data_IF_724286865586
#
_entry.id   IF_724286865586
#
_cell.length_a   1.000
_cell.length_b   1.000
_cell.length_c   1.000
_cell.angle_alpha   90.00
_cell.angle_beta   90.00
_cell.angle_gamma   90.00
#
_symmetry.space_group_name_H-M   'P 1'
#
loop_
_entity.id
_entity.type
_entity.pdbx_description
1 polymer ?
#
# COMPACT_ATOMS: atom_id res chain seq x y z
N UNK A 1 -2.69 7.70 14.71
CA UNK A 1 -2.33 8.23 13.49
C UNK A 1 -0.99 6.87 13.46
N UNK A 2 -0.76 6.81 12.23
CA UNK A 2 0.47 5.45 12.54
C UNK A 2 1.37 5.84 11.87
N UNK A 3 2.36 5.89 12.59
CA UNK A 3 3.79 5.52 12.34
C UNK A 3 4.21 4.71 10.80
N UNK A 4 3.67 3.98 10.65
CA UNK A 4 3.83 2.68 9.50
C UNK A 4 2.88 3.30 8.05
N UNK A 5 2.15 4.17 8.29
CA UNK A 5 1.34 4.93 7.45
C UNK A 5 2.08 5.79 6.53
N UNK A 6 3.38 6.32 6.93
CA UNK A 6 4.21 6.63 5.99
C UNK A 6 5.75 5.90 4.85
N UNK A 7 5.24 4.79 5.53
CA UNK A 7 6.33 4.09 4.57
C UNK A 7 6.18 4.23 2.86
N UNK A 8 5.08 4.06 2.88
CA UNK A 8 5.35 4.21 0.85
C UNK A 8 6.00 6.11 0.83
N UNK A 9 5.34 6.79 1.90
CA UNK A 9 6.47 8.14 1.63
C UNK A 9 7.94 7.96 1.58
N UNK A 10 8.22 7.21 2.81
CA UNK A 10 9.90 7.13 2.91
C UNK A 10 10.51 6.47 1.58
N UNK A 11 9.66 5.12 1.32
CA UNK A 11 10.14 4.30 0.19
C UNK A 11 10.26 5.41 -0.70
N UNK A 12 9.33 6.49 -1.29
CA UNK A 12 9.76 7.28 -2.45
C UNK A 12 10.81 8.17 -1.85
N UNK A 13 11.40 8.86 -0.95
CA UNK A 13 12.11 9.63 -0.46
C UNK A 13 13.57 9.06 -0.93
N UNK A 14 13.72 7.72 -0.69
CA UNK A 14 14.81 6.62 -0.83
C UNK A 14 15.18 6.72 -2.12
N UNK A 15 13.82 6.76 -3.16
CA UNK A 15 14.28 6.65 -4.99
C UNK A 15 14.34 7.63 -5.25
N UNK A 16 13.88 8.73 -4.92
CA UNK A 16 13.49 10.30 -5.40
C UNK A 16 15.16 10.80 -5.03
N UNK A 17 15.49 10.12 -3.78
CA UNK A 17 16.89 10.97 -3.08
C UNK A 17 18.38 10.98 -4.45
N UNK A 18 17.85 9.66 -5.08
CA UNK A 18 19.10 8.93 -6.19
C UNK A 18 18.74 9.21 -7.61
N UNK A 19 17.33 9.96 -8.23
CA UNK A 19 17.02 10.08 -9.59
C UNK A 19 17.78 11.39 -9.92
N UNK A 20 18.64 10.91 -10.94
CA UNK A 20 19.38 12.02 -11.74
C UNK A 20 18.50 12.93 -12.77
N UNK A 21 18.83 14.82 -12.20
CA UNK A 21 17.56 15.48 -12.89
C UNK A 21 18.45 16.31 -13.82
N UNK A 22 18.43 16.06 -14.94
CA UNK A 22 18.53 16.85 -16.48
C UNK A 22 17.41 17.67 -16.42
N UNK A 23 18.48 19.21 -16.33
CA UNK A 23 17.62 20.78 -16.16
C UNK A 23 17.70 20.64 -17.56
N UNK A 24 16.51 21.00 -18.19
CA UNK A 24 16.56 21.48 -19.27
C UNK A 24 17.08 23.53 -19.55
N UNK A 25 17.39 23.75 -21.08
CA UNK A 25 17.84 24.47 -21.43
C UNK A 25 16.36 25.33 -21.64
N UNK A 26 16.29 26.63 -22.55
CA UNK A 26 15.12 27.53 -22.44
C UNK A 26 14.52 26.71 -23.63
N UNK A 27 15.51 26.62 -24.74
CA UNK A 27 15.25 26.14 -26.02
C UNK A 27 14.44 24.69 -26.21
N UNK A 28 15.16 23.61 -25.23
CA UNK A 28 13.92 22.42 -24.86
C UNK A 28 13.08 22.48 -24.44
N UNK A 29 12.97 23.76 -23.75
CA UNK A 29 11.23 23.77 -22.87
C UNK A 29 10.47 23.84 -23.45
N UNK A 30 11.18 24.97 -24.87
CA UNK A 30 10.05 25.54 -25.68
C UNK A 30 9.75 25.17 -27.04
N UNK A 31 10.72 23.94 -27.76
CA UNK A 31 10.22 23.06 -28.41
C UNK A 31 9.20 22.24 -27.75
N UNK A 32 9.66 21.68 -26.08
CA UNK A 32 8.68 20.54 -25.39
C UNK A 32 6.96 21.18 -25.22
N UNK A 33 6.82 22.36 -25.33
CA UNK A 33 5.89 23.15 -24.98
C UNK A 33 4.86 23.34 -26.59
N UNK A 34 6.14 23.53 -27.46
CA UNK A 34 5.09 23.79 -28.96
C UNK A 34 4.61 22.33 -29.29
N UNK A 35 5.50 20.94 -29.25
CA UNK A 35 4.56 20.06 -29.48
C UNK A 35 3.52 19.90 -28.58
N UNK A 36 3.45 19.98 -27.17
CA UNK A 36 2.00 19.84 -26.61
C UNK A 36 0.94 21.42 -27.08
N UNK A 37 1.33 22.00 -28.14
CA UNK A 37 0.59 23.06 -28.49
C UNK A 37 0.09 24.59 -27.21
N UNK A 38 1.64 24.61 -26.78
CA UNK A 38 1.74 25.38 -25.43
C UNK A 38 2.43 26.70 -25.87
N UNK A 39 2.69 27.72 -25.57
CA UNK A 39 3.47 29.05 -25.37
C UNK A 39 3.06 29.38 -24.02
N UNK A 40 4.10 30.59 -24.17
CA UNK A 40 4.30 31.64 -22.80
C UNK A 40 2.85 32.19 -22.24
N UNK A 41 1.33 32.09 -23.60
CA UNK A 41 0.13 32.75 -23.32
C UNK A 41 -0.87 32.15 -22.97
N UNK A 42 -0.74 30.49 -23.24
CA UNK A 42 -1.48 29.83 -22.93
C UNK A 42 -0.93 28.03 -22.26
N UNK A 43 -0.08 28.83 -21.52
CA UNK A 43 0.52 27.61 -20.61
C UNK A 43 -0.33 26.83 -19.27
N UNK A 44 -0.69 25.62 -19.54
CA UNK A 44 -1.93 24.91 -18.89
C UNK A 44 -1.13 24.00 -18.73
N UNK A 45 -2.28 22.83 -18.09
CA UNK A 45 -2.06 21.32 -17.42
C UNK A 45 -2.42 20.78 -18.82
N UNK A 46 -1.09 19.72 -19.36
CA UNK A 46 -1.27 18.96 -20.52
C UNK A 46 -2.69 18.16 -20.06
N UNK A 47 -2.79 17.55 -19.26
CA UNK A 47 -4.04 16.51 -18.85
C UNK A 47 -5.35 17.18 -19.15
N UNK A 48 -5.66 18.71 -18.76
CA UNK A 48 -6.82 18.83 -18.52
C UNK A 48 -7.09 20.70 -18.57
N UNK A 49 -6.26 21.51 -18.72
CA UNK A 49 -6.03 22.74 -19.41
C UNK A 49 -6.32 23.48 -18.45
N UNK A 50 -6.29 23.13 -16.85
CA UNK A 50 -6.49 23.93 -15.85
C UNK A 50 -4.69 24.81 -15.86
N UNK A 51 -4.77 25.59 -14.92
CA UNK A 51 -3.57 26.07 -14.46
C UNK A 51 -2.30 24.95 -14.47
N UNK A 52 -1.07 25.11 -14.56
CA UNK A 52 -0.20 24.05 -14.35
C UNK A 52 0.58 24.79 -13.13
N UNK A 53 0.60 23.57 -11.86
CA UNK A 53 1.81 24.12 -11.02
C UNK A 53 2.80 23.28 -10.57
N UNK A 54 3.11 22.41 -11.92
CA UNK A 54 3.86 21.38 -11.30
C UNK A 54 4.58 21.07 -12.44
N UNK A 55 5.53 20.11 -12.66
CA UNK A 55 6.02 19.28 -13.85
C UNK A 55 5.47 17.72 -13.58
N UNK A 56 4.76 17.22 -13.96
CA UNK A 56 4.84 15.56 -14.05
C UNK A 56 5.67 14.84 -14.72
N UNK A 57 5.61 13.48 -14.33
CA UNK A 57 6.00 12.52 -14.98
C UNK A 57 5.23 11.93 -15.99
N UNK A 58 5.79 11.59 -17.23
CA UNK A 58 4.88 11.29 -18.09
C UNK A 58 4.76 9.31 -17.88
N UNK A 59 6.14 9.38 -17.86
CA UNK A 59 6.48 7.99 -17.18
C UNK A 59 6.90 7.53 -15.86
N UNK A 60 6.81 6.96 -15.02
CA UNK A 60 6.66 6.48 -13.88
C UNK A 60 7.80 6.34 -13.32
N UNK A 61 8.58 7.13 -12.17
CA UNK A 61 10.13 7.25 -11.65
C UNK A 61 9.92 5.73 -10.65
N UNK A 62 8.49 5.45 -10.14
CA UNK A 62 9.12 4.95 -9.07
C UNK A 62 7.82 3.63 -9.24
N UNK A 63 8.22 2.46 -9.32
CA UNK A 63 7.16 1.26 -9.87
C UNK A 63 7.66 -0.17 -8.66
N UNK A 64 6.54 -0.18 -8.25
CA UNK A 64 7.11 -1.94 -7.33
C UNK A 64 8.22 -2.09 -6.00
N UNK A 65 8.54 -0.30 -5.99
CA UNK A 65 9.40 0.24 -4.46
C UNK A 65 10.65 -0.03 -5.32
N UNK A 66 10.79 0.17 -6.43
CA UNK A 66 11.64 0.38 -6.86
C UNK A 66 12.03 1.29 -7.92
N UNK A 67 12.88 2.09 -8.65
CA UNK A 67 13.21 3.27 -9.72
C UNK A 67 13.38 1.80 -11.15
N UNK A 68 12.45 3.03 -11.79
CA UNK A 68 12.34 2.17 -13.17
C UNK A 68 13.26 2.39 -14.31
N UNK A 69 14.47 3.01 -13.65
CA UNK A 69 15.36 3.33 -14.58
C UNK A 69 15.79 4.73 -15.02
N UNK A 70 14.24 5.50 -15.55
CA UNK A 70 14.00 6.74 -16.20
C UNK A 70 14.75 8.09 -15.12
N UNK A 71 15.09 8.59 -15.38
CA UNK A 71 15.31 9.72 -14.72
C UNK A 71 14.77 11.33 -14.78
N UNK A 72 14.54 12.25 -13.92
CA UNK A 72 13.81 13.76 -13.97
C UNK A 72 14.70 14.22 -15.40
N UNK A 73 14.25 14.65 -16.50
CA UNK A 73 14.33 15.54 -17.55
C UNK A 73 13.33 16.06 -18.37
N UNK A 74 13.19 16.73 -19.34
CA UNK A 74 12.25 17.46 -20.41
C UNK A 74 11.57 15.79 -21.32
N UNK A 75 12.13 15.16 -21.44
CA UNK A 75 11.55 13.85 -22.74
C UNK A 75 10.88 13.36 -21.48
N UNK A 76 10.47 13.42 -20.07
CA UNK A 76 9.54 12.54 -19.57
C UNK A 76 8.70 14.02 -18.43
N UNK A 77 8.76 14.96 -18.95
CA UNK A 77 8.21 16.25 -17.99
C UNK A 77 7.34 16.67 -18.80
N UNK A 78 5.83 16.91 -18.19
CA UNK A 78 4.73 17.58 -18.81
C UNK A 78 4.00 18.47 -17.85
N UNK A 79 4.16 19.76 -17.93
CA UNK A 79 2.96 20.31 -17.05
C UNK A 79 1.84 20.04 -16.40
N UNK A 80 1.13 20.03 -15.52
CA UNK A 80 0.26 19.15 -14.54
C UNK A 80 0.14 20.05 -13.64
N UNK A 81 -1.30 20.46 -13.33
CA UNK A 81 -1.99 20.73 -11.92
C UNK A 81 -1.86 19.65 -10.96
N UNK A 82 -1.92 19.77 -10.00
CA UNK A 82 -1.82 18.81 -8.36
C UNK A 82 -2.96 18.00 -8.72
N UNK A 83 -4.06 18.22 -9.01
CA UNK A 83 -5.29 17.34 -9.30
C UNK A 83 -4.89 16.13 -9.78
N UNK A 84 -4.24 16.35 -11.18
CA UNK A 84 -3.92 15.67 -12.51
C UNK A 84 -2.91 14.48 -12.36
N UNK A 85 -1.52 15.15 -11.70
CA UNK A 85 -0.27 14.57 -11.29
C UNK A 85 -0.75 13.76 -9.91
N UNK A 86 -1.49 13.99 -8.84
CA UNK A 86 -1.99 13.10 -7.72
C UNK A 86 -2.71 11.79 -8.43
N UNK A 87 -3.94 12.39 -8.88
CA UNK A 87 -4.81 11.22 -9.91
C UNK A 87 -4.12 10.26 -10.70
N UNK A 88 -3.13 10.97 -11.61
CA UNK A 88 -2.37 9.48 -12.30
C UNK A 88 -1.59 8.86 -11.42
N UNK A 89 -0.72 9.37 -10.62
CA UNK A 89 0.46 8.61 -9.87
C UNK A 89 1.36 8.02 -10.64
N UNK A 90 1.45 7.00 -10.10
CA UNK A 90 2.72 5.93 -11.07
C UNK A 90 1.86 5.63 -12.14
N UNK A 91 0.70 5.76 -12.73
CA UNK A 91 -0.21 4.51 -13.42
C UNK A 91 0.31 5.32 -14.86
N UNK A 92 -0.11 4.36 -16.21
CA UNK A 92 0.66 4.60 -17.39
C UNK A 92 -0.49 5.78 -17.83
N UNK A 93 -0.32 7.05 -18.21
CA UNK A 93 -0.60 8.38 -18.71
C UNK A 93 -1.63 7.86 -20.06
N UNK A 94 -1.93 7.21 -20.61
CA UNK A 94 -2.79 6.73 -21.39
C UNK A 94 -3.84 6.17 -21.19
N UNK A 95 -3.57 5.25 -20.54
CA UNK A 95 -4.85 4.42 -19.95
C UNK A 95 -5.49 5.13 -18.44
N UNK A 96 -4.96 6.06 -18.01
CA UNK A 96 -5.35 6.91 -16.70
C UNK A 96 -6.24 7.78 -17.14
N UNK A 97 -5.70 8.63 -18.35
CA UNK A 97 -6.54 9.61 -18.96
C UNK A 97 -7.90 9.25 -19.54
N UNK A 98 -8.03 8.43 -19.91
CA UNK A 98 -9.43 7.45 -20.73
C UNK A 98 -10.19 6.94 -18.91
N UNK A 99 -9.50 6.86 -18.07
CA UNK A 99 -9.82 6.17 -16.79
C UNK A 99 -11.17 6.75 -16.26
N UNK A 100 -12.55 5.66 -15.35
CA UNK A 100 -12.94 6.27 -14.39
C UNK A 100 -12.61 6.58 -13.01
N UNK A 101 -11.25 6.74 -12.69
CA UNK A 101 -10.36 7.64 -11.66
C UNK A 101 -11.13 8.96 -11.23
N UNK A 102 -11.61 9.58 -10.70
CA UNK A 102 -12.26 10.24 -10.04
C UNK A 102 -11.90 11.82 -10.62
N UNK A 103 -10.54 12.21 -11.06
CA UNK A 103 -9.72 13.10 -10.78
C UNK A 103 -9.33 12.98 -12.15
N UNK A 104 -9.27 11.98 -12.77
CA UNK A 104 -9.15 11.94 -14.53
C UNK A 104 -9.89 12.92 -15.64
N UNK A 105 -8.88 13.14 -16.23
CA UNK A 105 -9.79 14.38 -17.05
C UNK A 105 -11.20 13.49 -17.58
N UNK A 106 -10.93 12.03 -17.87
CA UNK A 106 -12.66 11.70 -18.82
C UNK A 106 -13.30 11.89 -18.01
N UNK A 107 -13.30 11.53 -16.43
CA UNK A 107 -14.31 11.33 -15.44
C UNK A 107 -14.78 12.88 -15.02
N UNK A 108 -13.90 13.85 -15.35
CA UNK A 108 -14.19 15.37 -14.99
C UNK A 108 -15.09 15.93 -16.06
N UNK A 109 -15.21 14.82 -17.39
CA UNK A 109 -15.44 15.58 -18.47
C UNK A 109 -14.87 16.92 -19.45
N UNK A 110 -13.53 16.88 -19.71
CA UNK A 110 -12.56 16.96 -20.34
C UNK A 110 -13.00 17.18 -21.83
N UNK A 111 -13.51 17.97 -22.66
CA UNK A 111 -14.22 18.23 -23.78
C UNK A 111 -12.82 17.95 -25.28
N UNK A 112 -11.77 17.99 -24.77
CA UNK A 112 -10.69 18.57 -25.79
C UNK A 112 -9.98 16.76 -25.27
N UNK A 113 -10.29 15.83 -25.05
CA UNK A 113 -9.40 15.13 -24.31
C UNK A 113 -8.65 14.57 -25.34
N UNK A 114 -9.44 14.13 -26.64
CA UNK A 114 -8.61 13.41 -27.78
C UNK A 114 -7.65 14.19 -28.30
N UNK A 115 -7.82 15.55 -28.53
CA UNK A 115 -6.58 16.27 -28.97
C UNK A 115 -5.27 16.29 -28.01
N UNK A 116 -5.69 16.40 -26.15
CA UNK A 116 -4.78 16.08 -25.45
C UNK A 116 -3.90 15.02 -25.48
N UNK A 117 -4.65 13.80 -25.80
CA UNK A 117 -4.30 12.61 -26.02
C UNK A 117 -3.63 12.24 -27.28
N UNK A 118 -3.64 12.85 -27.91
CA UNK A 118 -3.14 13.39 -29.59
C UNK A 118 -1.25 13.89 -29.32
N UNK A 119 -1.54 15.06 -28.81
CA UNK A 119 -0.40 15.86 -28.05
C UNK A 119 0.57 15.27 -27.44
N UNK A 120 0.09 14.83 -26.39
CA UNK A 120 0.88 13.54 -25.60
C UNK A 120 1.45 12.40 -26.11
N UNK A 121 0.91 11.76 -27.47
CA UNK A 121 1.63 10.77 -27.63
C UNK A 121 2.50 11.36 -28.66
N UNK A 122 2.03 12.51 -29.58
CA UNK A 122 3.79 12.84 -30.35
C UNK A 122 4.64 13.31 -28.99
N UNK A 123 4.14 14.06 -28.23
CA UNK A 123 5.07 14.16 -26.98
C UNK A 123 6.08 13.03 -26.60
N UNK A 124 5.50 11.98 -26.01
CA UNK A 124 6.06 10.76 -26.12
C UNK A 124 6.85 10.09 -27.27
N UNK A 125 6.87 10.37 -28.10
CA UNK A 125 7.58 9.92 -29.49
C UNK A 125 8.50 10.70 -30.08
N UNK A 126 8.39 12.50 -30.10
CA UNK A 126 9.35 13.43 -29.85
C UNK A 126 10.84 12.63 -29.66
N UNK A 127 11.48 12.48 -28.55
CA UNK A 127 12.36 11.67 -28.23
C UNK A 127 12.41 10.58 -27.03
N UNK A 128 13.25 10.05 -27.03
CA UNK A 128 13.53 8.77 -26.29
C UNK A 128 13.84 9.07 -24.75
N UNK A 129 13.84 9.26 -23.76
CA UNK A 129 13.71 9.72 -22.82
C UNK A 129 15.27 9.08 -21.89
N UNK A 130 16.18 9.07 -21.54
CA UNK A 130 17.46 8.85 -20.84
C UNK A 130 16.71 7.34 -20.06
N UNK A 131 17.38 5.82 -20.26
CA UNK A 131 17.00 5.44 -19.11
C UNK A 131 17.92 4.76 -18.37
N UNK A 132 18.58 4.35 -17.75
CA UNK A 132 19.61 3.89 -16.87
C UNK A 132 19.76 2.87 -16.02
N UNK A 133 20.85 1.85 -15.78
CA UNK A 133 20.94 1.09 -15.17
C UNK A 133 21.48 1.43 -13.87
N UNK A 134 20.69 2.07 -12.51
CA UNK A 134 21.46 2.49 -11.14
C UNK A 134 22.39 1.34 -10.94
N UNK A 135 21.96 0.46 -10.68
CA UNK A 135 23.14 -0.79 -10.31
C UNK A 135 24.14 -0.86 -10.84
N UNK A 136 23.80 -0.79 -12.07
CA UNK A 136 25.41 -1.05 -13.01
C UNK A 136 26.25 0.13 -12.67
N UNK A 137 25.72 1.37 -12.58
CA UNK A 137 26.82 2.69 -12.71
C UNK A 137 26.96 3.24 -11.17
N UNK A 138 26.69 2.60 -10.55
CA UNK A 138 26.96 2.72 -9.54
C UNK A 138 27.61 1.42 -8.28
N UNK A 139 27.26 0.39 -8.82
CA UNK A 139 28.18 -1.01 -8.59
C UNK A 139 27.43 -1.57 -7.47
N UNK A 140 27.64 -2.88 -7.43
CA UNK A 140 26.88 -3.70 -6.54
C UNK A 140 26.98 -3.37 -4.91
N UNK A 141 27.88 -2.91 -4.54
CA UNK A 141 28.34 -2.53 -2.83
C UNK A 141 27.65 -1.36 -2.83
N UNK A 142 27.10 -0.43 -3.24
CA UNK A 142 26.66 0.40 -3.33
C UNK A 142 25.21 0.90 -3.19
N UNK A 143 24.98 0.27 -4.24
CA UNK A 143 23.56 -0.24 -4.57
C UNK A 143 22.89 -0.91 -3.59
N UNK A 144 23.44 -2.20 -2.93
CA UNK A 144 23.34 -2.71 -2.16
C UNK A 144 22.74 -1.89 -0.32
N UNK A 145 24.04 -1.35 0.06
CA UNK A 145 23.87 -0.29 1.08
C UNK A 145 22.72 1.06 1.12
N UNK A 146 22.62 1.26 0.04
CA UNK A 146 21.53 1.83 -0.67
C UNK A 146 20.24 1.39 0.14
N UNK A 147 19.90 0.38 -0.49
CA UNK A 147 18.19 -0.61 0.09
C UNK A 147 18.40 -1.17 1.30
N UNK A 148 19.99 -1.52 2.02
CA UNK A 148 20.04 -1.75 3.30
C UNK A 148 19.46 -0.70 4.48
N UNK A 149 20.37 0.45 4.26
CA UNK A 149 19.81 1.81 4.39
C UNK A 149 17.94 2.20 4.88
N UNK A 150 17.62 1.38 3.58
CA UNK A 150 16.13 1.65 3.35
C UNK A 150 15.42 0.85 4.06
N UNK A 151 15.96 -0.50 3.96
CA UNK A 151 15.27 -1.87 4.80
C UNK A 151 15.29 -1.27 6.26
N UNK A 152 16.28 -0.84 6.61
CA UNK A 152 16.81 -0.29 8.46
C UNK A 152 15.80 0.63 8.90
N UNK A 153 15.18 1.68 7.76
CA UNK A 153 14.67 2.67 8.23
C UNK A 153 13.17 2.02 8.03
N UNK A 154 12.84 1.15 7.43
CA UNK A 154 11.10 0.71 7.53
C UNK A 154 10.68 -0.64 8.74
N UNK A 155 12.34 -1.57 8.78
CA UNK A 155 12.45 -2.16 10.22
C UNK A 155 12.17 -0.84 11.57
N UNK A 156 12.88 -0.48 11.70
CA UNK A 156 13.07 0.83 12.44
C UNK A 156 11.24 1.41 12.96
N UNK A 157 10.96 1.88 12.08
CA UNK A 157 9.02 2.57 11.59
C UNK A 157 8.13 1.24 12.16
N UNK A 158 8.25 0.04 12.07
CA UNK A 158 7.19 -0.90 12.15
C UNK A 158 7.51 -1.20 13.85
N UNK A 159 9.01 -1.37 13.90
CA UNK A 159 9.52 -1.46 15.61
C UNK A 159 8.39 -0.21 16.55
N UNK A 160 8.82 0.99 16.29
CA UNK A 160 8.68 2.25 16.75
C UNK A 160 6.78 2.20 16.79
N UNK A 161 6.23 1.72 15.71
CA UNK A 161 4.36 1.49 15.57
C UNK A 161 4.34 0.32 16.93
N UNK A 162 4.92 -0.97 16.92
CA UNK A 162 4.90 -1.65 17.93
C UNK A 162 5.20 -0.90 18.90
N UNK A 163 5.68 -0.48 19.68
CA UNK A 163 6.07 0.41 20.96
C UNK A 163 4.84 1.67 21.22
N UNK A 164 4.58 2.10 20.10
CA UNK A 164 3.77 3.23 20.48
C UNK A 164 2.17 2.69 20.47
N UNK A 165 1.91 1.38 19.84
CA UNK A 165 0.89 0.56 20.60
C UNK A 165 1.08 -0.16 21.99
N UNK A 166 1.97 -0.48 22.43
CA UNK A 166 2.07 -1.39 23.86
C UNK A 166 2.10 0.26 24.48
N UNK A 167 2.96 1.29 24.64
CA UNK A 167 2.91 2.52 25.42
C UNK A 167 1.08 2.98 25.09
N UNK A 168 0.46 2.70 24.13
CA UNK A 168 -0.96 2.94 23.92
C UNK A 168 -1.89 2.24 24.65
N UNK A 169 -1.62 1.31 24.80
CA UNK A 169 -2.19 -0.12 25.68
C UNK A 169 -1.95 0.50 27.37
N UNK A 170 -0.53 0.58 27.65
CA UNK A 170 -0.10 0.69 29.07
C UNK A 170 -1.15 2.40 29.47
N UNK A 171 -0.87 3.00 28.75
CA UNK A 171 -2.06 4.82 29.16
C UNK A 171 -3.33 4.16 29.41
N UNK A 172 -3.98 3.51 28.35
CA UNK A 172 -5.22 3.36 28.55
C UNK A 172 -5.84 2.75 29.91
N UNK A 173 -5.07 1.88 30.38
CA UNK A 173 -5.24 1.27 31.61
C UNK A 173 -4.94 2.08 32.65
N UNK A 174 -4.29 3.50 32.64
CA UNK A 174 -3.63 4.15 33.87
C UNK A 174 -4.45 5.26 33.79
N UNK A 175 -5.74 5.47 32.74
CA UNK A 175 -6.15 6.58 33.11
C UNK A 175 -7.73 6.39 33.60
N UNK A 176 -8.02 7.19 34.81
CA UNK A 176 -9.00 6.60 35.12
C UNK A 176 -10.58 6.79 34.27
N UNK A 177 -11.24 5.83 34.14
CA UNK A 177 -12.51 5.77 33.69
C UNK A 177 -13.11 6.96 34.21
N UNK A 178 -13.58 8.38 34.12
CA UNK A 178 -14.26 9.27 34.29
C UNK A 178 -16.08 8.87 34.69
N UNK A 179 -16.02 8.48 35.73
CA UNK A 179 -17.14 8.36 36.29
C UNK A 179 -18.53 9.56 35.44
N UNK A 180 -19.34 9.41 34.81
CA UNK A 180 -20.69 10.12 34.51
C UNK A 180 -21.56 9.13 35.33
N UNK A 181 -22.56 9.30 36.23
CA UNK A 181 -23.42 8.90 37.26
C UNK A 181 -24.37 8.13 36.27
N UNK A 182 -24.93 6.89 36.84
CA UNK A 182 -25.84 6.27 37.37
C UNK A 182 -27.19 6.69 36.51
N UNK A 183 -27.49 5.44 36.20
CA UNK A 183 -29.04 4.78 36.17
C UNK A 183 -28.78 3.29 36.33
N UNK A 184 -28.98 2.75 37.27
CA UNK A 184 -29.52 1.35 37.49
C UNK A 184 -30.52 0.72 36.56
N UNK A 185 -30.70 -0.63 36.23
CA UNK A 185 -30.97 -1.83 37.23
C UNK A 185 -30.66 -3.10 36.23
N UNK A 186 -30.30 -4.26 37.10
CA UNK A 186 -30.04 -5.45 37.03
C UNK A 186 -28.93 -6.18 36.31
N UNK A 187 -28.04 -7.45 36.96
CA UNK A 187 -27.41 -8.10 36.80
C UNK A 187 -28.10 -9.40 36.38
N UNK A 188 -27.45 -9.44 35.23
CA UNK A 188 -27.24 -11.17 34.45
C UNK A 188 -25.84 -11.18 33.42
N UNK A 189 -25.40 -12.08 33.37
CA UNK A 189 -23.94 -12.47 32.64
C UNK A 189 -23.70 -11.80 31.35
N UNK A 190 -23.44 -10.47 31.48
CA UNK A 190 -23.34 -10.24 29.82
C UNK A 190 -21.76 -10.55 29.39
N UNK A 191 -21.79 -11.39 28.36
CA UNK A 191 -21.15 -11.56 27.41
C UNK A 191 -21.36 -10.18 26.21
N UNK A 192 -19.92 -9.50 26.16
CA UNK A 192 -20.30 -8.27 25.28
C UNK A 192 -20.32 -8.61 24.19
N UNK A 193 -21.70 -7.70 23.85
CA UNK A 193 -22.13 -7.91 22.06
C UNK A 193 -20.91 -7.32 20.78
N UNK A 194 -20.31 -8.15 20.30
CA UNK A 194 -19.33 -7.12 18.72
C UNK A 194 -19.88 -5.87 19.15
N UNK A 195 -19.31 -5.14 18.74
CA UNK A 195 -19.23 -4.08 17.90
C UNK A 195 -20.00 -3.96 16.37
N UNK A 196 -20.68 -3.22 15.88
CA UNK A 196 -21.35 -2.98 14.92
C UNK A 196 -19.84 -2.97 13.78
N UNK A 197 -18.88 -3.03 14.04
CA UNK A 197 -17.67 -2.83 13.26
C UNK A 197 -16.95 -4.09 13.17
N UNK A 198 -16.81 -4.96 14.44
CA UNK A 198 -16.71 -6.19 14.85
C UNK A 198 -17.20 -6.89 14.10
N UNK A 199 -18.66 -7.02 13.73
CA UNK A 199 -19.91 -7.73 13.30
C UNK A 199 -19.38 -7.48 12.04
N UNK A 200 -19.26 -6.41 11.43
CA UNK A 200 -19.00 -6.29 9.60
C UNK A 200 -17.90 -7.35 9.51
N UNK A 201 -16.69 -7.32 10.32
CA UNK A 201 -15.50 -7.95 10.06
C UNK A 201 -15.36 -9.72 10.29
N UNK A 202 -16.78 -10.34 10.88
CA UNK A 202 -16.69 -11.69 11.62
C UNK A 202 -17.39 -12.04 10.41
N UNK A 203 -18.51 -11.11 9.53
CA UNK A 203 -19.06 -11.76 8.03
C UNK A 203 -17.81 -11.62 6.90
N UNK A 204 -16.85 -10.95 7.25
CA UNK A 204 -16.06 -10.51 6.17
C UNK A 204 -15.60 -11.86 6.07
N UNK A 205 -14.81 -11.88 7.60
CA UNK A 205 -13.70 -13.93 7.68
C UNK A 205 -14.87 -14.83 7.22
N UNK A 206 -15.65 -14.96 7.72
CA UNK A 206 -16.76 -16.52 6.95
C UNK A 206 -17.14 -15.86 5.40
N UNK A 207 -17.20 -15.32 4.63
CA UNK A 207 -16.86 -15.42 3.48
C UNK A 207 -15.80 -15.76 2.85
N UNK A 208 -15.01 -15.23 3.44
CA UNK A 208 -13.28 -15.32 3.27
C UNK A 208 -13.04 -16.57 3.22
N UNK A 209 -13.26 -17.78 4.46
CA UNK A 209 -12.84 -18.77 4.92
C UNK A 209 -13.49 -19.57 3.48
N UNK A 210 -14.59 -19.40 3.70
CA UNK A 210 -15.27 -19.94 2.15
C UNK A 210 -14.30 -20.54 0.89
N UNK A 211 -13.63 -19.31 0.66
CA UNK A 211 -12.68 -18.87 -0.47
C UNK A 211 -11.76 -19.83 0.09
N UNK A 212 -10.74 -19.77 0.81
CA UNK A 212 -9.66 -19.93 1.22
C UNK A 212 -9.70 -21.48 1.28
N UNK A 213 -11.08 -22.48 1.98
CA UNK A 213 -10.46 -23.73 1.72
C UNK A 213 -10.77 -24.50 0.30
N UNK A 214 -11.62 -23.88 -0.35
CA UNK A 214 -11.02 -23.79 -2.01
C UNK A 214 -9.63 -23.49 -2.71
N UNK A 215 -8.90 -22.67 -2.05
CA UNK A 215 -8.28 -22.46 -2.46
C UNK A 215 -6.41 -22.70 -1.61
N UNK A 216 -5.90 -23.75 -0.87
CA UNK A 216 -4.88 -24.10 -0.19
C UNK A 216 -3.77 -22.99 -0.55
N UNK A 217 -3.84 -22.60 -1.82
CA UNK A 217 -2.11 -22.18 -2.57
C UNK A 217 -2.28 -20.82 -2.10
N UNK A 218 -3.58 -20.07 -1.69
CA UNK A 218 -3.69 -18.60 -1.79
C UNK A 218 -2.56 -18.09 -0.21
N UNK A 219 -2.17 -17.35 -0.36
CA UNK A 219 -0.93 -16.82 0.83
C UNK A 219 -1.76 -17.06 2.27
N UNK A 220 -3.05 -16.21 2.03
CA UNK A 220 -3.72 -16.57 3.62
C UNK A 220 -3.74 -17.56 4.02
N UNK A 221 -4.64 -18.51 3.25
CA UNK A 221 -4.92 -20.10 3.09
C UNK A 221 -3.44 -20.95 3.87
N UNK A 222 -2.39 -20.61 3.61
CA UNK A 222 -1.13 -21.12 3.84
C UNK A 222 -1.08 -20.74 5.14
N UNK A 223 -0.99 -19.47 5.24
CA UNK A 223 -0.85 -18.49 6.66
C UNK A 223 -1.53 -19.36 8.23
N UNK A 224 -3.01 -19.42 7.37
CA UNK A 224 -3.70 -20.38 8.45
C UNK A 224 -3.22 -21.35 8.65
N UNK A 225 -3.41 -22.27 7.78
CA UNK A 225 -2.85 -23.91 7.92
C UNK A 225 -1.80 -23.89 8.10
N UNK A 226 -1.01 -23.42 8.11
CA UNK A 226 0.55 -23.34 8.74
C UNK A 226 0.15 -22.99 10.20
N UNK A 227 -0.09 -22.17 10.59
CA UNK A 227 -1.36 -21.94 12.39
C UNK A 227 -1.51 -22.85 13.03
N UNK A 228 -2.31 -23.57 12.05
CA UNK A 228 -3.27 -24.53 12.39
C UNK A 228 -2.43 -25.54 12.82
N UNK A 229 -1.47 -25.73 12.23
CA UNK A 229 -0.73 -27.12 12.06
C UNK A 229 0.36 -26.98 12.99
N UNK A 230 0.61 -26.34 13.40
CA UNK A 230 1.78 -25.37 14.68
C UNK A 230 1.10 -25.26 16.00
N UNK A 231 -0.57 -24.93 16.24
CA UNK A 231 -1.48 -25.02 17.21
C UNK A 231 -1.92 -26.66 17.73
N UNK A 232 -1.30 -27.36 16.71
CA UNK A 232 -1.52 -28.63 17.22
C UNK A 232 -0.09 -29.37 17.74
N UNK A 233 0.89 -29.29 17.65
CA UNK A 233 2.35 -29.57 18.17
C UNK A 233 2.87 -28.69 19.53
N UNK A 234 2.81 -27.13 18.94
CA UNK A 234 3.17 -26.13 20.04
C UNK A 234 2.27 -25.48 20.91
N UNK A 235 2.41 -25.79 22.27
CA UNK A 235 1.39 -24.59 23.07
C UNK A 235 1.34 -23.28 22.75
N UNK A 236 2.70 -22.63 22.07
CA UNK A 236 2.83 -21.44 22.07
C UNK A 236 3.04 -21.44 20.19
N UNK A 237 2.23 -20.48 20.01
CA UNK A 237 3.19 -19.99 18.27
C UNK A 237 2.96 -18.83 18.46
N UNK A 238 4.33 -18.32 17.97
CA UNK A 238 5.28 -17.20 17.76
C UNK A 238 4.90 -16.44 16.31
N UNK A 239 5.20 -15.27 16.08
CA UNK A 239 5.08 -14.87 15.10
C UNK A 239 6.44 -15.62 14.22
N UNK A 240 7.02 -15.50 14.35
CA UNK A 240 8.67 -16.20 14.36
C UNK A 240 8.83 -17.20 13.85
N UNK A 241 7.84 -18.01 14.36
CA UNK A 241 7.89 -20.08 14.44
C UNK A 241 7.06 -20.04 13.12
N UNK A 242 5.68 -18.87 13.56
CA UNK A 242 4.78 -19.81 11.93
C UNK A 242 5.52 -18.58 10.90
N UNK A 243 6.30 -17.66 10.91
CA UNK A 243 7.13 -17.69 9.86
C UNK A 243 8.22 -18.42 9.07
N UNK A 244 8.70 -19.11 10.22
CA UNK A 244 10.16 -19.85 10.02
C UNK A 244 9.32 -21.33 9.35
N UNK A 245 8.24 -21.29 9.46
CA UNK A 245 7.20 -22.86 8.43
C UNK A 245 7.17 -22.04 7.66
N UNK A 246 7.45 -21.25 6.81
CA UNK A 246 6.63 -20.55 5.65
C UNK A 246 7.74 -19.75 4.52
N UNK A 247 9.17 -20.62 4.83
CA UNK A 247 10.46 -19.90 4.27
C UNK A 247 10.18 -19.37 3.03
N UNK A 248 9.76 -20.01 2.23
CA UNK A 248 9.06 -19.12 0.89
C UNK A 248 8.43 -17.98 0.41
N UNK A 249 8.16 -17.84 1.56
CA UNK A 249 6.89 -17.07 1.60
C UNK A 249 7.59 -15.16 2.02
N UNK A 250 7.84 -14.91 0.92
CA UNK A 250 8.79 -13.63 1.17
C UNK A 250 7.49 -12.34 1.48
N UNK A 251 6.93 -12.73 1.67
CA UNK A 251 5.59 -11.53 1.58
C UNK A 251 4.77 -11.79 2.64
N UNK A 252 5.14 -12.90 3.88
CA UNK A 252 4.48 -13.34 4.87
C UNK A 252 4.03 -12.29 5.62
N UNK A 253 5.02 -11.07 6.41
CA UNK A 253 4.96 -10.31 7.32
C UNK A 253 3.80 -8.99 6.80
N UNK A 254 3.46 -8.84 5.55
CA UNK A 254 2.04 -8.01 5.02
C UNK A 254 0.98 -8.44 5.01
N UNK A 255 0.99 -9.88 4.64
CA UNK A 255 -0.35 -10.52 4.31
C UNK A 255 -0.51 -10.96 6.01
N UNK A 256 0.49 -11.35 7.14
CA UNK A 256 -0.05 -11.94 8.29
C UNK A 256 -0.23 -10.46 9.01
N UNK A 257 -0.02 -9.21 8.38
CA UNK A 257 -0.46 -8.08 9.23
C UNK A 257 -1.92 -7.77 8.43
N UNK A 258 -1.93 -7.88 7.20
CA UNK A 258 -3.51 -7.72 7.27
C UNK A 258 -5.18 -8.89 8.06
N UNK A 259 -4.23 -10.11 8.17
CA UNK A 259 -5.14 -11.17 8.83
C UNK A 259 -4.82 -10.40 10.23
N UNK A 260 -4.53 -9.94 10.65
CA UNK A 260 -3.96 -9.40 12.79
C UNK A 260 -4.72 -7.82 12.83
N UNK A 261 -5.47 -7.12 11.85
CA UNK A 261 -6.15 -5.65 12.38
C UNK A 261 -7.14 -5.85 11.52
N UNK A 262 -8.25 -4.95 12.39
CA UNK A 262 -9.44 -4.15 11.47
C UNK A 262 -8.69 -2.48 11.01
N UNK A 263 -8.72 -2.73 9.53
CA UNK A 263 -8.92 -1.39 8.65
C UNK A 263 -9.82 -1.83 7.25
N UNK A 264 -10.29 -0.54 6.92
CA UNK A 264 -10.59 -0.79 5.98
C UNK A 264 -10.38 -1.37 4.55
N UNK A 265 -9.18 -1.48 4.47
CA UNK A 265 -8.69 -2.94 3.72
C UNK A 265 -8.23 -3.53 4.32
N UNK A 266 -8.23 -4.91 4.23
CA UNK A 266 -7.42 -5.90 5.53
C UNK A 266 -7.91 -7.12 4.45
N UNK A 267 -7.02 -8.05 5.07
CA UNK A 267 -7.59 -9.80 4.72
C UNK A 267 -8.28 -10.68 5.11
N UNK A 268 -9.43 -9.80 5.77
CA UNK A 268 -10.12 -10.28 7.18
C UNK A 268 -9.25 -10.64 8.47
N UNK A 269 -9.55 -10.19 9.74
CA UNK A 269 -9.09 -10.36 10.91
C UNK A 269 -9.27 -11.76 11.39
N UNK A 270 -8.46 -12.42 11.21
CA UNK A 270 -7.65 -13.77 11.87
C UNK A 270 -7.26 -13.77 13.21
N UNK A 271 -6.32 -13.11 13.17
CA UNK A 271 -5.51 -13.46 14.04
C UNK A 271 -5.63 -12.22 15.38
N UNK A 272 -5.23 -12.25 16.81
CA UNK A 272 -4.95 -11.30 17.56
C UNK A 272 -3.41 -11.40 18.19
N UNK A 273 -2.71 -10.82 18.40
CA UNK A 273 -1.28 -11.01 18.52
C UNK A 273 -0.90 -10.11 19.86
N UNK A 274 -0.13 -11.04 21.02
CA UNK A 274 0.22 -10.36 22.14
C UNK A 274 1.76 -11.25 22.62
N UNK A 275 2.26 -10.10 22.95
CA UNK A 275 3.83 -10.34 22.68
C UNK A 275 4.79 -11.15 22.43
N UNK A 276 4.35 -11.22 20.54
CA UNK A 276 5.13 -12.04 19.66
C UNK A 276 4.34 -12.94 19.45
N UNK A 277 3.48 -13.32 20.49
CA UNK A 277 2.13 -14.71 20.27
C UNK A 277 1.23 -14.41 19.34
N UNK A 278 0.46 -15.45 18.49
CA UNK A 278 -0.53 -15.41 17.67
C UNK A 278 -1.04 -16.21 18.26
N UNK A 279 -2.78 -15.61 18.27
CA UNK A 279 -3.72 -16.72 18.70
C UNK A 279 -4.72 -16.46 18.28
N UNK A 280 -6.23 -17.28 17.71
CA UNK A 280 -7.08 -16.71 16.25
C UNK A 280 -7.94 -15.76 17.51
N UNK A 281 -8.13 -14.54 16.75
CA UNK A 281 -9.38 -13.64 17.23
C UNK A 281 -10.39 -13.82 17.76
N UNK A 282 -10.70 -14.17 19.38
CA UNK A 282 -11.88 -14.44 19.99
C UNK A 282 -13.36 -14.93 19.17
N UNK A 283 -13.66 -13.40 18.84
CA UNK A 283 -14.81 -13.32 18.06
C UNK A 283 -15.16 -14.33 16.95
N UNK A 284 -14.12 -14.51 16.00
CA UNK A 284 -13.88 -15.71 15.09
C UNK A 284 -13.38 -17.46 15.39
N UNK A 285 -13.53 -17.54 16.52
CA UNK A 285 -12.67 -18.82 16.86
C UNK A 285 -13.48 -19.94 16.44
N UNK A 286 -14.88 -20.01 16.43
CA UNK A 286 -16.08 -21.07 16.31
C UNK A 286 -15.80 -20.96 14.61
N UNK A 287 -15.76 -19.73 13.94
CA UNK A 287 -15.14 -19.98 12.98
C UNK A 287 -14.66 -21.19 11.83
N UNK A 288 -12.56 -20.65 12.86
CA UNK A 288 -12.04 -21.06 12.44
C UNK A 288 -12.21 -22.81 12.58
N UNK A 289 -12.75 -23.20 13.70
CA UNK A 289 -13.02 -24.36 13.90
C UNK A 289 -13.49 -25.54 13.15
N UNK A 290 -14.78 -24.81 12.59
CA UNK A 290 -15.30 -25.16 11.80
C UNK A 290 -14.69 -25.34 10.26
N UNK A 291 -13.89 -24.01 9.98
CA UNK A 291 -12.92 -24.39 8.54
C UNK A 291 -11.73 -25.55 8.81
N UNK A 292 -11.38 -25.69 10.40
CA UNK A 292 -10.13 -26.65 10.33
C UNK A 292 -11.31 -28.38 10.40
N UNK A 293 -12.38 -28.45 11.13
CA UNK A 293 -13.14 -29.80 10.35
C UNK A 293 -12.74 -29.59 9.24
N UNK A 294 -13.80 -28.52 8.30
CA UNK A 294 -13.45 -28.90 6.81
C UNK A 294 -12.77 -29.10 6.27
N UNK A 295 -11.41 -28.65 6.18
CA UNK A 295 -10.31 -29.20 6.01
C UNK A 295 -9.40 -30.38 6.06
N UNK A 296 -10.02 -30.87 7.60
CA UNK A 296 -9.30 -32.20 7.57
C UNK A 296 -10.42 -33.37 6.90
N UNK A 297 -11.11 -32.98 6.90
CA UNK A 297 -12.41 -34.02 5.33
C UNK A 297 -11.63 -33.80 3.96
N UNK A 298 -11.29 -32.67 3.78
CA UNK A 298 -10.52 -32.67 2.30
C UNK A 298 -9.62 -33.11 1.91
N UNK A 299 -8.73 -33.85 3.45
CA UNK A 299 -7.46 -34.34 3.22
C UNK A 299 -7.26 -36.03 3.74
N UNK A 300 -8.58 -36.72 3.52
CA UNK A 300 -8.59 -37.70 3.49
C UNK A 300 -8.71 -38.75 2.10
#
# INVERSE_FOLDING_TARGET
>A
MKITGRSSTITNAFINAIIPINYPNNDEVKEALAILGMNDENFQCAYCGDTASEWDHLRPLVLNKKPTGYISEIQNLVPSCGKCNQSKGNKNWKTWITSEATLSPASRGISDIESRITKLTNYQEWEIPTKIDFEAIVGEKKWKQHWDNWQLVIDTMEQSQLLANEIKGLLANDIPQSTTETHSTHNEPHTTDPSPVEINEINKVQRKLSGWINNPTQINSQILNSFLALKSTHETVTIDLLRYSLPEMTTFRSNFNQMSIIVERNHAKIFEVNDNVVRIWGPVQYLINDYQTQLNTFNI
#
